data_IF_336405213902
#
_entry.id   IF_336405213902
#
_cell.length_a   1.000
_cell.length_b   1.000
_cell.length_c   1.000
_cell.angle_alpha   90.00
_cell.angle_beta   90.00
_cell.angle_gamma   90.00
#
_symmetry.space_group_name_H-M   'P 1'
#
loop_
_entity.id
_entity.type
_entity.pdbx_description
1 polymer ?
#
# COMPACT_ATOMS: atom_id res chain seq x y z
N UNK A 1 -3.71 -25.26 25.87
CA UNK A 1 -2.95 -25.54 24.40
C UNK A 1 -1.72 -25.04 23.93
N UNK A 2 -0.77 -25.57 24.21
CA UNK A 2 0.87 -25.30 23.90
C UNK A 2 0.93 -25.07 22.20
N UNK A 3 0.64 -24.04 21.68
CA UNK A 3 1.05 -24.08 19.71
C UNK A 3 2.87 -23.37 20.21
N UNK A 4 2.76 -24.12 19.77
CA UNK A 4 4.60 -24.32 19.67
C UNK A 4 5.04 -22.85 18.79
N UNK A 5 5.56 -22.13 19.39
CA UNK A 5 5.74 -20.57 18.57
C UNK A 5 6.77 -21.01 17.33
N UNK A 6 6.35 -21.06 16.38
CA UNK A 6 6.90 -21.22 14.51
C UNK A 6 7.63 -20.44 14.28
N UNK A 7 8.82 -20.03 15.40
CA UNK A 7 9.47 -18.77 15.40
C UNK A 7 10.86 -18.72 13.99
N UNK A 8 10.78 -20.05 13.62
CA UNK A 8 11.03 -20.24 11.63
C UNK A 8 9.91 -19.21 11.42
N UNK A 9 8.43 -19.33 11.26
CA UNK A 9 7.71 -19.39 10.04
C UNK A 9 7.46 -17.53 10.26
N UNK A 10 7.67 -16.96 11.54
CA UNK A 10 7.85 -15.37 11.72
C UNK A 10 8.89 -14.85 11.23
N UNK A 11 10.57 -15.24 11.24
CA UNK A 11 11.47 -15.11 11.32
C UNK A 11 11.51 -15.05 9.54
N UNK A 12 11.33 -15.57 8.66
CA UNK A 12 10.65 -16.02 7.44
C UNK A 12 9.73 -14.80 6.92
N UNK A 13 8.59 -14.30 7.42
CA UNK A 13 8.00 -13.38 7.24
C UNK A 13 8.38 -11.94 7.18
N UNK A 14 9.20 -11.80 8.67
CA UNK A 14 10.07 -10.58 8.40
C UNK A 14 11.15 -10.34 7.49
N UNK A 15 11.85 -11.31 7.13
CA UNK A 15 12.83 -11.32 6.07
C UNK A 15 12.29 -11.33 5.02
N UNK A 16 11.05 -11.93 4.42
CA UNK A 16 10.15 -11.46 3.00
C UNK A 16 10.08 -10.05 3.04
N UNK A 17 9.23 -9.63 4.10
CA UNK A 17 8.90 -8.15 4.40
C UNK A 17 9.77 -7.01 4.10
N UNK A 18 11.07 -7.32 5.06
CA UNK A 18 12.25 -6.83 4.68
C UNK A 18 12.98 -7.09 3.00
N UNK A 19 12.89 -7.41 2.77
CA UNK A 19 13.63 -7.58 1.18
C UNK A 19 12.00 -6.63 0.14
N UNK A 20 11.03 -6.92 0.26
CA UNK A 20 9.58 -6.37 -0.45
C UNK A 20 9.92 -4.89 -0.13
N UNK A 21 10.20 -4.77 1.32
CA UNK A 21 9.98 -3.37 1.59
C UNK A 21 11.49 -2.49 1.12
N UNK A 22 12.57 -2.70 1.19
CA UNK A 22 13.73 -2.60 -0.08
C UNK A 22 13.73 -2.29 -1.28
N UNK A 23 12.87 -3.51 -1.97
CA UNK A 23 12.39 -3.35 -3.36
C UNK A 23 11.42 -2.46 -3.73
N UNK A 24 10.62 -1.37 -2.69
CA UNK A 24 9.83 -0.55 -2.64
C UNK A 24 10.31 0.93 -3.06
N UNK A 25 11.43 1.13 -2.16
CA UNK A 25 11.52 2.58 -2.00
C UNK A 25 12.86 2.92 -3.48
N UNK A 26 13.48 1.68 -4.10
CA UNK A 26 13.74 2.34 -5.97
C UNK A 26 12.85 2.35 -6.77
N UNK A 27 11.54 1.61 -6.58
CA UNK A 27 10.31 1.87 -6.95
C UNK A 27 9.47 2.98 -7.03
N UNK A 28 9.29 3.20 -5.51
CA UNK A 28 8.89 4.64 -5.71
C UNK A 28 10.14 6.03 -6.19
N UNK A 29 11.15 5.84 -6.21
CA UNK A 29 11.93 6.42 -6.53
C UNK A 29 12.07 7.05 -7.65
N UNK A 30 12.17 5.90 -8.62
CA UNK A 30 11.84 5.62 -10.46
C UNK A 30 10.63 6.60 -10.66
N UNK A 31 9.50 6.10 -9.23
CA UNK A 31 7.86 6.56 -10.04
C UNK A 31 7.97 8.23 -9.66
N UNK A 32 9.08 8.62 -8.95
CA UNK A 32 9.20 9.97 -8.75
C UNK A 32 9.56 10.91 -9.92
N UNK A 33 10.18 10.34 -10.81
CA UNK A 33 10.48 10.90 -11.87
C UNK A 33 9.29 11.78 -12.66
N UNK A 34 9.87 13.39 -12.73
CA UNK A 34 9.09 13.91 -12.89
C UNK A 34 7.83 14.58 -13.87
N UNK A 35 8.77 13.73 -15.06
CA UNK A 35 8.20 13.60 -16.09
C UNK A 35 6.71 13.10 -16.66
N UNK A 36 6.22 12.06 -15.67
CA UNK A 36 4.70 11.51 -16.01
C UNK A 36 3.70 11.85 -15.25
N UNK A 37 4.01 12.77 -14.17
CA UNK A 37 2.56 13.70 -13.23
C UNK A 37 1.75 14.30 -13.84
N UNK A 38 1.80 14.25 -15.28
CA UNK A 38 0.59 14.79 -15.94
C UNK A 38 -0.46 14.17 -16.27
N UNK A 39 -0.54 12.73 -15.65
CA UNK A 39 -1.47 11.77 -16.15
C UNK A 39 -1.87 10.85 -14.20
N UNK A 40 -3.17 11.60 -14.30
CA UNK A 40 -4.04 11.45 -12.73
C UNK A 40 -3.45 9.29 -12.28
N UNK A 41 -3.23 8.39 -13.21
CA UNK A 41 -2.91 7.00 -12.87
C UNK A 41 -1.44 7.65 -11.94
N UNK A 42 -0.77 8.56 -11.98
CA UNK A 42 1.03 8.12 -11.88
C UNK A 42 0.43 8.55 -10.34
N UNK A 43 0.02 9.65 -10.07
CA UNK A 43 -0.16 9.98 -8.83
C UNK A 43 -1.18 8.96 -8.11
N UNK A 44 -2.12 7.81 -8.34
CA UNK A 44 -2.84 6.92 -7.38
C UNK A 44 -1.95 5.86 -7.60
N UNK A 45 -0.62 5.92 -8.33
CA UNK A 45 0.31 4.55 -8.46
C UNK A 45 1.37 5.05 -7.03
N UNK A 46 1.76 6.22 -6.77
CA UNK A 46 2.27 6.91 -5.88
C UNK A 46 1.03 6.25 -5.05
N UNK A 47 0.17 6.92 -4.54
CA UNK A 47 -0.51 6.64 -3.38
C UNK A 47 -0.38 5.73 -2.98
N UNK A 48 -0.59 4.08 -3.63
CA UNK A 48 -1.02 3.21 -3.74
C UNK A 48 0.65 2.64 -3.46
N UNK A 49 1.54 2.66 -3.68
CA UNK A 49 2.99 2.33 -3.47
C UNK A 49 3.29 2.78 -1.70
N UNK A 50 3.24 4.46 -1.29
CA UNK A 50 2.92 4.71 0.13
C UNK A 50 1.88 3.40 1.33
N UNK A 51 0.88 3.23 0.40
CA UNK A 51 -0.13 2.61 1.48
C UNK A 51 0.39 1.21 1.07
N UNK A 52 1.14 0.53 0.19
CA UNK A 52 1.58 -0.94 0.45
C UNK A 52 2.71 -1.04 1.49
N UNK A 53 3.50 0.15 1.50
CA UNK A 53 4.47 0.61 2.75
C UNK A 53 4.24 -0.17 4.28
N UNK A 54 3.05 1.23 3.94
CA UNK A 54 2.33 0.58 5.54
C UNK A 54 1.81 -0.36 5.77
N UNK A 55 1.16 -1.16 4.57
CA UNK A 55 0.70 -2.43 4.82
C UNK A 55 1.63 -3.38 4.88
N UNK A 56 2.82 -3.29 4.63
CA UNK A 56 3.75 -4.67 5.12
C UNK A 56 4.65 -4.31 6.44
N UNK A 57 4.95 -3.18 6.60
CA UNK A 57 4.75 -2.85 7.58
C UNK A 57 4.31 -3.08 8.88
N UNK A 58 2.98 -3.72 8.98
CA UNK A 58 1.76 -4.02 9.60
C UNK A 58 1.69 -5.26 9.48
N UNK A 59 1.73 -5.90 8.41
CA UNK A 59 1.84 -7.17 8.31
C UNK A 59 3.00 -7.98 8.82
N UNK A 60 4.28 -7.21 8.51
CA UNK A 60 5.47 -8.50 8.29
C UNK A 60 5.99 -8.03 9.65
N UNK A 61 6.00 -6.28 10.49
CA UNK A 61 6.72 -6.75 11.49
C UNK A 61 5.94 -6.54 13.14
N UNK A 62 4.90 -5.87 12.91
CA UNK A 62 3.87 -6.52 13.81
C UNK A 62 3.24 -7.66 13.90
N UNK A 63 2.77 -8.27 12.97
CA UNK A 63 2.43 -10.18 12.80
C UNK A 63 3.83 -10.34 13.15
N UNK A 64 4.75 -10.64 12.97
CA UNK A 64 6.01 -11.22 13.28
C UNK A 64 6.62 -10.97 14.54
N UNK A 65 6.38 -9.97 15.02
CA UNK A 65 6.78 -9.64 16.78
C UNK A 65 6.00 -10.20 17.52
N UNK A 66 4.32 -10.49 16.80
CA UNK A 66 3.49 -11.28 17.52
C UNK A 66 4.11 -13.05 17.87
N UNK A 67 4.69 -13.58 16.50
CA UNK A 67 4.59 -14.82 16.23
C UNK A 67 6.00 -15.26 17.38
N UNK A 68 6.90 -14.46 17.41
CA UNK A 68 8.45 -14.56 18.15
C UNK A 68 8.05 -14.71 19.28
N UNK A 69 7.47 -13.72 19.90
CA UNK A 69 6.95 -13.38 21.42
C UNK A 69 6.10 -14.22 21.49
N UNK A 70 5.28 -15.36 21.03
CA UNK A 70 4.35 -15.90 21.39
C UNK A 70 3.15 -15.44 21.94
N UNK A 71 2.79 -14.13 21.91
CA UNK A 71 1.57 -13.27 22.77
C UNK A 71 0.48 -14.25 22.49
N UNK A 72 -0.32 -14.14 22.95
CA UNK A 72 -1.91 -14.69 22.95
C UNK A 72 -2.32 -13.50 22.83
N UNK A 73 -3.82 -13.40 22.26
CA UNK A 73 -4.83 -12.84 22.31
C UNK A 73 -4.95 -12.06 24.27
N UNK A 74 -4.82 -13.13 24.85
CA UNK A 74 -5.54 -13.22 26.56
C UNK A 74 -4.51 -12.62 27.11
N UNK A 75 -3.37 -11.98 26.39
CA UNK A 75 -2.36 -11.61 27.33
C UNK A 75 -2.45 -9.90 27.17
N UNK A 76 -2.89 -9.23 25.81
CA UNK A 76 -2.79 -7.62 26.15
C UNK A 76 -4.11 -7.95 24.40
N UNK A 77 -5.23 -7.94 24.98
CA UNK A 77 -6.42 -8.65 23.89
C UNK A 77 -6.52 -6.87 23.23
N UNK A 78 -6.90 -5.44 23.92
CA UNK A 78 -6.82 -4.43 23.20
C UNK A 78 -5.68 -4.03 22.20
N UNK A 79 -4.07 -4.34 22.48
CA UNK A 79 -3.21 -4.03 21.11
C UNK A 79 -3.06 -4.31 19.95
N UNK A 80 -3.57 -6.10 20.37
CA UNK A 80 -3.73 -7.24 19.44
C UNK A 80 -4.67 -7.10 17.97
N UNK A 81 -6.47 -6.37 18.95
CA UNK A 81 -7.27 -5.87 17.97
C UNK A 81 -6.68 -4.28 17.74
N UNK A 82 -6.47 -3.55 17.74
CA UNK A 82 -6.10 -2.16 17.13
C UNK A 82 -5.05 -2.31 15.90
N UNK A 83 -4.19 -3.07 16.45
CA UNK A 83 -2.95 -3.42 15.20
C UNK A 83 -3.89 -4.28 14.16
N UNK A 84 -4.69 -5.13 14.32
CA UNK A 84 -5.41 -6.26 13.58
C UNK A 84 -6.17 -5.15 12.48
N UNK A 85 -6.99 -4.45 12.86
CA UNK A 85 -7.92 -3.53 12.49
C UNK A 85 -6.98 -2.05 11.74
N UNK A 86 -5.65 -1.97 12.08
CA UNK A 86 -4.92 -1.12 11.18
C UNK A 86 -4.84 -2.30 9.87
N UNK A 87 -4.42 -3.00 10.34
CA UNK A 87 -3.51 -4.38 8.95
C UNK A 87 -4.93 -4.82 7.85
N UNK A 88 -6.48 -4.60 8.19
CA UNK A 88 -7.24 -5.00 7.77
C UNK A 88 -7.63 -3.57 7.02
N UNK A 89 -7.50 -2.42 7.61
CA UNK A 89 -8.11 -1.12 7.26
C UNK A 89 -6.85 -1.18 5.97
N UNK A 90 -5.56 -0.86 6.16
CA UNK A 90 -4.55 -0.59 4.87
C UNK A 90 -4.74 -2.01 3.85
N UNK A 91 -4.86 -3.15 3.72
CA UNK A 91 -5.35 -4.23 3.16
C UNK A 91 -6.54 -3.86 1.93
N UNK A 92 -7.86 -3.47 2.72
CA UNK A 92 -9.02 -2.65 2.06
C UNK A 92 -8.46 -0.90 1.00
N UNK A 93 -7.87 -0.51 1.71
CA UNK A 93 -7.26 0.80 1.14
C UNK A 93 -6.46 0.31 -0.15
N UNK A 94 -5.68 -0.75 -0.34
CA UNK A 94 -5.02 -1.08 -1.46
C UNK A 94 -5.42 -1.72 -2.41
N UNK A 95 -7.04 -2.41 -1.46
CA UNK A 95 -7.70 -3.27 -3.13
C UNK A 95 -8.39 -2.14 -3.39
N UNK A 96 -8.69 -1.12 -2.61
CA UNK A 96 -9.78 0.36 -3.64
C UNK A 96 -8.90 0.81 -4.18
N UNK A 97 -8.04 1.06 -4.16
CA UNK A 97 -6.58 2.21 -4.87
C UNK A 97 -6.47 1.17 -6.08
N UNK A 98 -6.50 -0.12 -5.92
CA UNK A 98 -6.23 -0.86 -7.36
C UNK A 98 -7.07 -0.81 -8.44
N UNK A 99 -8.86 -1.26 -7.58
CA UNK A 99 -9.59 -0.71 -8.71
C UNK A 99 -9.40 0.43 -9.05
N UNK A 100 -9.74 1.50 -8.37
CA UNK A 100 -9.33 3.45 -8.93
C UNK A 100 -8.48 2.96 -9.45
N UNK A 101 -7.39 2.28 -9.77
CA UNK A 101 -6.47 2.58 -10.83
C UNK A 101 -6.63 1.73 -12.12
N UNK A 102 -7.58 0.63 -12.09
CA UNK A 102 -7.89 -0.16 -12.73
C UNK A 102 -9.02 0.74 -14.14
N UNK A 103 -10.57 1.20 -12.99
CA UNK A 103 -11.07 2.14 -13.63
C UNK A 103 -10.70 3.67 -14.44
N UNK A 104 -9.23 4.35 -13.75
CA UNK A 104 -8.19 5.48 -14.57
C UNK A 104 -7.86 4.51 -16.01
N UNK A 105 -7.62 3.47 -15.99
CA UNK A 105 -6.82 2.62 -16.91
C UNK A 105 -8.34 2.71 -18.04
N UNK A 106 -8.91 2.54 -17.81
CA UNK A 106 -10.29 2.05 -19.29
C UNK A 106 -10.95 3.23 -18.87
N UNK A 107 -10.76 4.40 -18.24
CA UNK A 107 -11.32 5.32 -18.91
C UNK A 107 -10.32 6.03 -19.50
N UNK A 108 -9.39 6.21 -19.39
CA UNK A 108 -7.95 6.60 -20.12
C UNK A 108 -7.96 6.04 -21.53
N UNK A 109 -8.91 4.59 -21.91
CA UNK A 109 -8.40 4.10 -22.91
C UNK A 109 -10.05 4.12 -24.13
N UNK A 110 -11.02 5.03 -23.00
CA UNK A 110 -12.66 4.70 -23.89
C UNK A 110 -12.66 6.34 -23.58
N UNK A 111 -12.23 6.98 -23.30
CA UNK A 111 -12.49 8.79 -23.35
C UNK A 111 -11.08 9.62 -22.80
N UNK A 112 -10.05 9.37 -24.09
CA UNK A 112 -8.87 10.60 -23.98
C UNK A 112 -9.30 11.90 -23.54
N UNK A 113 -10.26 12.21 -24.38
CA UNK A 113 -10.60 13.79 -24.01
C UNK A 113 -11.58 14.31 -23.27
N UNK A 114 -11.75 13.66 -21.89
CA UNK A 114 -12.62 14.32 -20.81
C UNK A 114 -12.00 14.43 -19.54
N UNK A 115 -10.91 13.78 -19.93
CA UNK A 115 -9.47 13.31 -18.46
C UNK A 115 -9.35 14.89 -18.34
N UNK A 116 -9.19 16.17 -19.14
CA UNK A 116 -8.64 17.54 -18.88
C UNK A 116 -10.19 18.07 -18.29
N UNK A 117 -11.36 17.52 -18.47
CA UNK A 117 -12.44 18.43 -17.94
C UNK A 117 -12.87 17.94 -16.58
N UNK A 118 -12.40 16.83 -16.46
CA UNK A 118 -13.19 16.40 -14.82
C UNK A 118 -11.67 16.72 -13.66
N UNK A 119 -10.60 16.91 -14.40
CA UNK A 119 -9.37 16.52 -13.55
C UNK A 119 -8.66 18.53 -13.38
N UNK A 120 -9.45 19.20 -14.24
CA UNK A 120 -9.65 20.79 -14.28
C UNK A 120 -9.87 21.75 -13.37
N UNK A 121 -10.10 20.87 -12.20
CA UNK A 121 -10.13 21.47 -10.65
C UNK A 121 -9.62 22.08 -10.04
N UNK A 122 -8.26 21.10 -9.78
CA UNK A 122 -6.89 22.09 -8.61
C UNK A 122 -5.70 21.69 -9.55
N UNK A 123 -5.66 23.67 -9.70
CA UNK A 123 -4.32 24.15 -10.22
C UNK A 123 -5.01 24.47 -12.04
N UNK A 124 -5.20 25.60 -11.98
CA UNK A 124 -5.47 26.06 -13.37
C UNK A 124 -3.89 26.45 -14.33
N UNK A 125 -4.31 26.70 -15.65
CA UNK A 125 -3.33 27.25 -16.42
C UNK A 125 -2.26 26.12 -17.46
N UNK A 126 -1.66 26.00 -18.17
CA UNK A 126 -2.04 26.81 -19.61
C UNK A 126 -2.18 25.66 -20.76
N UNK A 127 -2.72 26.12 -21.99
CA UNK A 127 -2.98 24.99 -23.59
C UNK A 127 -2.37 24.88 -24.04
N UNK A 128 -2.48 23.62 -24.51
CA UNK A 128 -1.96 23.01 -25.98
C UNK A 128 -1.04 23.96 -27.03
N UNK A 129 -0.32 23.59 -27.41
CA UNK A 129 0.66 24.20 -28.43
C UNK A 129 1.35 22.54 -28.59
#
# INVERSE_FOLDING_TARGET
MQSRPNVKLGIFHVIYGAIIEVLYIPCLAVMMKKEYFKLSCFKIMVFLGLIDMGNIVANSILHGSWLIEGVFFCQYPTLIYIVGNFAIGFWTCECMLALLLAANRVLDVLWKKQFEILFGGFTGRIPEK
#
